data_IF_397869820211
#
_entry.id   IF_397869820211
#
_cell.length_a   1.000
_cell.length_b   1.000
_cell.length_c   1.000
_cell.angle_alpha   90.00
_cell.angle_beta   90.00
_cell.angle_gamma   90.00
#
_symmetry.space_group_name_H-M   'P 1'
#
loop_
_entity.id
_entity.type
_entity.pdbx_description
1 polymer ?
#
# COMPACT_ATOMS: atom_id res chain seq x y z
N UNK A 1 12.45 14.71 16.47
CA UNK A 1 10.68 14.24 16.55
C UNK A 1 10.04 13.48 17.47
N UNK A 2 9.11 14.59 18.39
CA UNK A 2 8.52 14.29 19.43
C UNK A 2 7.22 13.29 18.64
N UNK A 3 7.10 12.37 19.64
CA UNK A 3 5.77 11.32 19.30
C UNK A 3 5.42 10.92 20.71
N UNK A 4 3.52 10.77 20.49
CA UNK A 4 2.57 10.57 21.92
C UNK A 4 2.41 8.98 21.13
N UNK A 5 2.07 8.04 22.23
CA UNK A 5 1.41 7.05 21.71
C UNK A 5 0.69 6.70 23.39
N UNK A 6 -0.66 6.12 23.17
CA UNK A 6 -1.41 5.87 23.91
C UNK A 6 -2.03 4.53 23.82
N UNK A 7 -1.64 3.42 24.97
CA UNK A 7 -1.88 1.57 24.26
C UNK A 7 -3.29 1.75 24.95
N UNK A 8 -3.97 0.88 24.68
CA UNK A 8 -5.26 0.01 25.49
C UNK A 8 -5.55 -0.98 24.37
N UNK A 9 -5.48 -2.16 26.06
CA UNK A 9 -5.46 -3.66 25.49
C UNK A 9 -6.58 -4.15 26.14
N UNK A 10 -7.68 -4.39 25.23
CA UNK A 10 -9.17 -4.78 25.13
C UNK A 10 -9.07 -6.11 25.77
N UNK A 11 -10.11 -6.16 27.17
CA UNK A 11 -10.36 -7.01 28.12
C UNK A 11 -9.97 -8.30 28.04
N UNK A 12 -10.41 -8.72 26.52
CA UNK A 12 -10.49 -9.95 26.42
C UNK A 12 -8.58 -10.63 25.95
N UNK A 13 -8.20 -9.02 25.81
CA UNK A 13 -6.76 -9.66 25.26
C UNK A 13 -6.11 -9.47 23.79
N UNK A 14 -6.91 -9.09 23.23
CA UNK A 14 -7.52 -10.14 22.08
C UNK A 14 -6.99 -8.90 20.68
N UNK A 15 -7.55 -7.33 20.93
CA UNK A 15 -7.29 -6.01 20.63
C UNK A 15 -6.42 -5.20 21.49
N UNK A 16 -5.43 -4.54 20.68
CA UNK A 16 -4.24 -3.30 21.02
C UNK A 16 -4.54 -2.39 20.33
N UNK A 17 -5.51 -1.42 20.54
CA UNK A 17 -5.02 -0.08 20.32
C UNK A 17 -4.52 1.27 20.49
N UNK A 18 -3.77 2.08 19.72
CA UNK A 18 -2.72 2.58 20.02
C UNK A 18 -2.93 4.45 19.21
N UNK A 19 -3.86 5.35 20.20
CA UNK A 19 -3.94 6.78 20.00
C UNK A 19 -2.39 7.30 19.36
N UNK A 20 -1.64 7.28 18.55
CA UNK A 20 -0.13 7.85 17.79
C UNK A 20 -0.35 9.20 17.51
N UNK A 21 0.32 10.12 18.00
CA UNK A 21 0.23 11.62 17.66
C UNK A 21 2.02 11.79 17.13
N UNK A 22 2.00 12.04 15.99
CA UNK A 22 3.45 12.61 15.38
C UNK A 22 3.48 14.18 15.50
N UNK A 23 4.95 14.61 16.14
CA UNK A 23 4.87 15.58 15.66
C UNK A 23 6.16 16.34 14.53
N UNK A 24 5.86 17.47 14.11
CA UNK A 24 6.77 17.27 13.05
C UNK A 24 7.82 19.00 13.10
N UNK A 25 8.92 18.81 12.61
CA UNK A 25 10.11 19.82 13.13
C UNK A 25 9.44 21.57 13.48
N UNK A 26 8.13 22.22 13.05
CA UNK A 26 7.56 23.14 13.09
C UNK A 26 6.22 23.04 14.38
N UNK A 27 5.93 21.90 14.81
CA UNK A 27 5.27 21.38 15.77
C UNK A 27 3.96 21.18 15.91
N UNK A 28 3.92 21.03 14.10
CA UNK A 28 2.13 20.30 13.88
C UNK A 28 1.99 18.95 14.33
N UNK A 29 0.47 18.74 14.76
CA UNK A 29 0.88 17.23 15.22
C UNK A 29 -0.11 16.56 13.95
N UNK A 30 0.26 15.51 13.83
CA UNK A 30 -0.59 14.04 13.14
C UNK A 30 -0.90 13.15 13.93
N UNK A 31 -2.33 12.59 13.86
CA UNK A 31 -2.56 11.38 14.68
C UNK A 31 -3.49 10.20 13.62
N UNK A 32 -3.06 9.36 14.32
CA UNK A 32 -3.21 7.56 13.22
C UNK A 32 -3.55 7.07 14.31
N UNK A 33 -5.19 6.23 14.83
CA UNK A 33 -5.82 5.35 15.45
C UNK A 33 -4.95 4.07 15.27
N UNK A 34 -3.91 3.69 15.52
CA UNK A 34 -3.84 1.87 15.09
C UNK A 34 -4.62 1.13 15.69
N UNK A 35 -4.90 0.20 15.24
CA UNK A 35 -5.96 -1.27 15.85
C UNK A 35 -4.92 -2.22 15.34
N UNK A 36 -4.43 -3.26 16.11
CA UNK A 36 -3.94 -4.28 16.21
C UNK A 36 -4.44 -5.71 16.44
N UNK A 37 -4.44 -6.68 15.77
CA UNK A 37 -5.23 -7.77 16.26
C UNK A 37 -4.16 -9.09 16.71
N UNK A 38 -4.18 -9.93 18.27
CA UNK A 38 -3.17 -10.54 18.69
C UNK A 38 -2.67 -11.44 17.53
N UNK A 39 -1.44 -12.38 17.09
CA UNK A 39 -1.22 -13.48 16.21
C UNK A 39 -0.87 -14.14 17.38
N UNK A 40 -0.07 -14.38 18.48
CA UNK A 40 0.81 -14.33 19.24
C UNK A 40 0.91 -14.22 20.44
N UNK A 41 1.05 -15.35 21.85
CA UNK A 41 1.17 -14.54 23.32
C UNK A 41 -0.23 -14.59 24.21
N UNK A 42 -0.19 -14.93 25.62
CA UNK A 42 -1.33 -15.38 26.31
C UNK A 42 -1.91 -14.06 26.66
N UNK A 43 -1.16 -13.79 27.65
CA UNK A 43 -1.47 -11.98 28.76
C UNK A 43 -0.95 -11.19 28.44
N UNK A 44 -1.46 -9.54 29.10
CA UNK A 44 -0.82 -8.62 28.93
C UNK A 44 -0.47 -8.25 27.49
N UNK A 45 0.11 -7.34 27.47
CA UNK A 45 0.73 -6.51 25.69
C UNK A 45 2.03 -7.70 24.94
N UNK A 46 2.68 -8.41 26.03
CA UNK A 46 3.30 -9.34 25.58
C UNK A 46 2.55 -10.13 24.27
N UNK A 47 3.35 -9.99 23.14
CA UNK A 47 3.04 -11.03 22.09
C UNK A 47 3.58 -10.40 20.71
N UNK A 48 2.69 -11.13 19.61
CA UNK A 48 3.06 -11.02 18.59
C UNK A 48 1.15 -10.31 18.14
N UNK A 49 1.81 -8.92 16.87
CA UNK A 49 1.07 -8.04 16.75
C UNK A 49 0.35 -7.80 14.98
N UNK A 50 -0.48 -8.02 14.54
CA UNK A 50 -0.73 -7.44 13.34
C UNK A 50 -1.49 -6.09 13.60
N UNK A 51 -1.14 -5.19 12.63
CA UNK A 51 -1.39 -4.02 12.43
C UNK A 51 -2.83 -4.38 11.37
N UNK A 52 -4.31 -3.49 11.45
CA UNK A 52 -5.19 -4.07 11.12
C UNK A 52 -6.24 -2.44 10.91
N UNK A 53 -5.26 -1.23 11.22
CA UNK A 53 -5.90 -0.21 10.63
C UNK A 53 -5.53 -0.21 9.08
N UNK A 54 -6.72 0.28 8.68
CA UNK A 54 -6.21 0.63 6.87
C UNK A 54 -5.69 1.79 6.93
N UNK A 55 -4.27 2.24 5.82
CA UNK A 55 -3.37 3.17 5.82
C UNK A 55 -4.51 4.63 5.35
N UNK A 56 -4.64 5.38 6.40
CA UNK A 56 -5.98 6.06 6.26
C UNK A 56 -5.14 7.74 6.61
N UNK A 57 -3.79 7.30 6.63
CA UNK A 57 -2.42 8.58 7.22
C UNK A 57 -2.12 8.71 6.02
N UNK A 58 -2.27 7.83 4.65
CA UNK A 58 -1.45 8.39 3.53
C UNK A 58 -2.11 9.41 2.95
N UNK A 59 -1.40 10.37 2.61
CA UNK A 59 -1.90 11.36 1.89
C UNK A 59 -1.26 11.23 0.71
N UNK A 60 -1.20 9.55 0.00
CA UNK A 60 -1.26 8.76 -0.93
C UNK A 60 -1.92 8.96 -1.70
N UNK A 61 -1.70 9.46 -3.15
CA UNK A 61 -2.47 9.68 -4.07
C UNK A 61 -2.38 8.60 -4.84
N UNK A 62 -2.93 7.96 -6.00
CA UNK A 62 -3.11 7.01 -7.04
C UNK A 62 -4.03 7.63 -7.94
N UNK A 63 -3.32 8.34 -9.42
CA UNK A 63 -4.01 8.19 -9.98
C UNK A 63 -3.82 7.64 -11.00
N UNK A 64 -4.86 7.16 -11.49
CA UNK A 64 -5.48 5.68 -12.81
C UNK A 64 -6.25 6.46 -13.90
N UNK A 65 -5.40 6.32 -15.12
CA UNK A 65 -5.73 7.07 -16.20
C UNK A 65 -5.54 6.21 -17.15
N UNK A 66 -6.64 6.37 -18.23
CA UNK A 66 -6.83 5.55 -19.85
C UNK A 66 -5.11 5.61 -20.45
N UNK A 67 -4.67 5.21 -20.91
CA UNK A 67 -3.06 5.15 -21.65
C UNK A 67 -3.21 4.23 -23.39
N UNK A 68 -3.00 5.02 -24.07
CA UNK A 68 -3.62 4.19 -25.33
C UNK A 68 -5.03 3.83 -25.63
N UNK A 69 -5.39 2.43 -26.43
CA UNK A 69 -6.36 1.89 -26.46
C UNK A 69 -6.88 0.87 -25.17
N UNK A 70 -5.77 0.41 -24.74
CA UNK A 70 -6.49 -0.88 -23.63
C UNK A 70 -5.76 -0.74 -22.56
N UNK A 71 -4.45 0.47 -22.60
CA UNK A 71 -3.52 0.11 -21.30
C UNK A 71 -4.29 1.37 -20.40
N UNK A 72 -3.31 1.32 -18.74
CA UNK A 72 -3.46 2.08 -17.99
C UNK A 72 -2.38 2.72 -17.57
N UNK A 73 -2.21 3.94 -17.26
CA UNK A 73 -1.32 4.90 -16.21
C UNK A 73 -1.53 4.72 -14.80
N UNK A 74 -0.90 4.50 -14.21
CA UNK A 74 -1.06 4.14 -12.74
C UNK A 74 0.31 6.31 -12.73
N UNK A 75 -0.16 6.93 -12.06
CA UNK A 75 0.93 8.04 -11.64
C UNK A 75 0.67 7.67 -9.85
N UNK A 76 1.83 7.70 -9.16
CA UNK A 76 2.10 7.88 -7.88
C UNK A 76 2.74 9.73 -7.82
N UNK A 77 1.94 10.85 -7.38
CA UNK A 77 2.75 11.65 -7.43
C UNK A 77 3.69 11.85 -6.39
N UNK A 78 3.52 11.49 -5.16
CA UNK A 78 4.33 11.42 -3.96
C UNK A 78 5.64 11.09 -4.42
N UNK A 79 5.71 10.17 -5.57
CA UNK A 79 7.09 9.42 -6.18
C UNK A 79 7.67 10.16 -7.24
N UNK A 80 6.55 10.97 -8.08
CA UNK A 80 7.19 11.44 -9.18
C UNK A 80 7.28 10.36 -10.13
N UNK A 81 6.81 9.45 -9.96
CA UNK A 81 6.66 7.76 -10.98
C UNK A 81 5.41 7.72 -11.95
N UNK A 82 5.28 7.51 -12.98
CA UNK A 82 4.65 7.29 -13.81
C UNK A 82 5.12 5.92 -14.61
N UNK A 83 4.01 4.87 -14.37
CA UNK A 83 3.56 3.52 -14.96
C UNK A 83 2.83 3.48 -16.19
N UNK A 84 3.54 3.14 -17.65
CA UNK A 84 2.18 3.14 -18.67
C UNK A 84 2.29 1.80 -18.65
N UNK A 85 1.28 0.89 -18.97
CA UNK A 85 1.36 -0.51 -18.80
C UNK A 85 -0.06 -1.04 -20.07
N UNK A 86 0.26 -1.66 -20.85
CA UNK A 86 -0.96 -2.84 -21.15
C UNK A 86 -0.69 -4.14 -20.02
N UNK A 87 -1.66 -5.03 -20.58
CA UNK A 87 -2.66 -5.81 -19.78
C UNK A 87 -1.98 -7.02 -20.75
N UNK A 88 -0.62 -7.16 -21.30
CA UNK A 88 -0.18 -7.92 -22.16
C UNK A 88 0.90 -8.86 -21.67
N UNK A 89 1.23 -8.69 -20.52
CA UNK A 89 2.21 -9.63 -19.52
C UNK A 89 3.28 -9.48 -19.86
N UNK A 90 3.55 -8.11 -20.68
CA UNK A 90 4.94 -7.54 -21.05
C UNK A 90 5.90 -6.23 -20.60
N UNK A 91 6.92 -6.35 -20.65
CA UNK A 91 7.61 -5.46 -19.41
C UNK A 91 7.21 -4.00 -20.37
N UNK A 92 6.90 -3.14 -19.58
CA UNK A 92 6.76 -1.60 -20.04
C UNK A 92 8.02 -0.45 -19.10
N UNK A 93 8.49 -0.12 -19.41
CA UNK A 93 9.63 0.95 -18.69
C UNK A 93 8.47 1.53 -17.89
N UNK A 94 9.46 2.33 -16.58
CA UNK A 94 8.19 2.89 -15.80
C UNK A 94 9.12 4.36 -15.75
N UNK A 95 8.80 5.73 -15.63
CA UNK A 95 9.22 7.50 -15.63
C UNK A 95 9.17 7.47 -14.49
N UNK A 96 10.27 9.01 -13.96
CA UNK A 96 9.96 9.19 -12.23
C UNK A 96 11.28 9.91 -12.20
N UNK A 97 11.28 10.76 -11.61
CA UNK A 97 13.03 11.34 -10.95
C UNK A 97 13.57 10.92 -10.04
N UNK A 98 12.66 9.98 -9.20
CA UNK A 98 12.86 9.01 -7.74
C UNK A 98 12.92 7.64 -8.20
N UNK A 99 13.29 7.24 -9.54
CA UNK A 99 12.85 5.59 -9.85
C UNK A 99 14.04 5.21 -10.21
N UNK A 100 14.89 4.07 -9.34
CA UNK A 100 16.05 3.21 -10.07
C UNK A 100 16.02 3.51 -11.32
N UNK A 101 17.27 3.32 -11.98
CA UNK A 101 17.35 2.93 -13.61
C UNK A 101 16.94 1.82 -13.80
N UNK A 102 16.33 1.21 -14.62
CA UNK A 102 15.98 0.29 -15.21
C UNK A 102 14.90 -0.47 -14.60
N UNK A 103 14.08 0.79 -14.07
CA UNK A 103 12.47 0.05 -13.52
C UNK A 103 11.41 -0.14 -14.56
N UNK A 104 10.67 -0.86 -14.21
CA UNK A 104 10.13 -1.65 -15.27
C UNK A 104 8.71 -2.59 -14.58
N UNK A 105 7.69 -2.30 -15.19
CA UNK A 105 6.37 -3.02 -14.89
C UNK A 105 5.82 -3.86 -15.99
N UNK A 106 5.19 -4.74 -15.44
CA UNK A 106 4.22 -5.67 -16.30
C UNK A 106 2.62 -5.89 -15.65
N UNK A 107 1.87 -6.21 -16.92
CA UNK A 107 0.28 -5.82 -16.11
C UNK A 107 0.16 -7.29 -16.63
N UNK A 108 -1.21 -7.66 -15.67
CA UNK A 108 -1.96 -8.95 -16.58
C UNK A 108 -3.58 -8.90 -16.06
N UNK A 109 -3.91 -8.35 -16.64
CA UNK A 109 -5.92 -8.44 -16.58
C UNK A 109 -6.38 -9.98 -15.93
N UNK A 110 -6.42 -10.50 -14.98
CA UNK A 110 -7.22 -11.20 -14.23
C UNK A 110 -8.70 -11.58 -14.85
N UNK A 111 -9.61 -10.65 -14.12
CA UNK A 111 -10.70 -10.23 -14.87
C UNK A 111 -11.35 -9.00 -14.35
N UNK A 112 -12.02 -8.33 -14.70
CA UNK A 112 -12.63 -6.77 -14.62
C UNK A 112 -12.62 -5.99 -13.98
N UNK A 113 -12.59 -6.54 -12.60
CA UNK A 113 -11.95 -6.12 -11.13
C UNK A 113 -11.03 -6.50 -10.79
N UNK A 114 -9.95 -7.06 -11.13
CA UNK A 114 -8.61 -7.71 -10.18
C UNK A 114 -7.43 -7.32 -11.79
N UNK A 115 -6.48 -6.86 -11.42
CA UNK A 115 -5.22 -6.53 -12.44
C UNK A 115 -4.27 -7.40 -11.60
N UNK A 116 -2.92 -7.58 -12.05
CA UNK A 116 -1.54 -8.39 -11.53
C UNK A 116 -0.45 -7.29 -12.18
N UNK A 117 0.29 -6.92 -10.79
CA UNK A 117 1.01 -6.38 -11.90
C UNK A 117 2.56 -6.75 -11.16
N UNK A 118 3.64 -6.80 -11.87
CA UNK A 118 5.16 -6.86 -11.40
C UNK A 118 5.51 -6.04 -11.76
N UNK A 119 6.91 -5.70 -10.93
CA UNK A 119 7.75 -4.51 -10.98
C UNK A 119 9.06 -5.33 -10.78
N UNK A 120 10.04 -4.79 -11.55
CA UNK A 120 11.25 -4.66 -11.46
C UNK A 120 12.21 -4.20 -11.89
N UNK A 121 13.74 -4.03 -11.32
CA UNK A 121 14.58 -3.18 -11.34
C UNK A 121 15.68 -3.91 -12.43
N UNK A 122 16.21 -4.03 -13.21
CA UNK A 122 17.04 -4.69 -14.35
C UNK A 122 16.46 -6.05 -14.44
N UNK A 123 15.26 -5.91 -14.85
CA UNK A 123 14.55 -7.39 -14.76
C UNK A 123 14.48 -8.22 -13.63
N UNK A 124 15.23 -7.69 -12.27
CA UNK A 124 14.52 -8.73 -11.64
C UNK A 124 13.34 -7.99 -10.49
N UNK A 125 12.56 -9.12 -10.38
CA UNK A 125 11.61 -8.92 -9.50
C UNK A 125 11.70 -8.30 -8.46
N UNK A 126 11.12 -7.36 -8.07
CA UNK A 126 11.32 -6.26 -6.61
C UNK A 126 10.04 -6.51 -5.66
N UNK A 127 8.28 -6.66 -6.67
CA UNK A 127 7.79 -6.44 -5.89
C UNK A 127 6.30 -7.49 -7.08
N UNK A 128 5.82 -8.19 -6.18
CA UNK A 128 4.16 -8.40 -7.41
C UNK A 128 2.94 -7.75 -6.53
N UNK A 129 1.88 -6.95 -7.58
CA UNK A 129 1.28 -6.25 -6.68
C UNK A 129 -0.43 -7.61 -7.19
N UNK A 130 -1.47 -6.87 -6.91
CA UNK A 130 -2.79 -7.33 -6.85
C UNK A 130 -3.15 -6.06 -6.67
N UNK A 131 -4.27 -5.58 -7.87
CA UNK A 131 -4.60 -4.46 -7.69
C UNK A 131 -6.94 -4.78 -7.79
N UNK A 132 -7.37 -4.95 -6.70
CA UNK A 132 -9.16 -5.46 -6.57
C UNK A 132 -9.86 -4.19 -6.89
N UNK A 133 -10.77 -4.33 -7.69
CA UNK A 133 -11.24 -2.62 -7.23
C UNK A 133 -12.52 -3.59 -7.21
N UNK A 134 -13.76 -2.50 -6.18
CA UNK A 134 -14.42 -3.69 -5.41
C UNK A 134 -16.16 -3.24 -6.46
N UNK A 135 -17.06 -4.12 -6.13
CA UNK A 135 -18.30 -4.27 -7.05
C UNK A 135 -18.88 -3.00 -7.14
N UNK A 136 -18.68 -2.25 -5.95
CA UNK A 136 -19.48 -0.80 -6.72
C UNK A 136 -18.56 0.52 -7.02
N UNK A 137 -17.80 -0.02 -8.02
CA UNK A 137 -16.21 1.11 -8.35
C UNK A 137 -16.06 1.84 -7.13
N UNK A 138 -15.92 2.51 -5.97
CA UNK A 138 -15.49 2.65 -5.08
C UNK A 138 -14.10 2.80 -4.08
N UNK A 139 -14.14 1.75 -4.26
CA UNK A 139 -12.90 1.38 -3.46
C UNK A 139 -11.82 0.15 -4.60
N UNK A 140 -10.55 0.99 -4.33
CA UNK A 140 -9.80 0.04 -4.96
C UNK A 140 -8.55 -0.79 -3.57
N UNK A 141 -8.06 -1.95 -3.79
CA UNK A 141 -7.41 -2.55 -3.16
C UNK A 141 -6.05 -2.81 -3.42
N UNK A 142 -4.75 -2.45 -3.17
CA UNK A 142 -3.69 -2.68 -3.02
C UNK A 142 -2.81 -3.92 -2.58
N UNK A 143 -2.81 -4.98 -2.77
CA UNK A 143 -1.95 -6.16 -1.99
C UNK A 143 -0.69 -6.47 -2.69
N UNK A 144 0.31 -5.74 -1.98
CA UNK A 144 1.98 -5.64 -1.98
C UNK A 144 2.39 -6.77 -1.68
N UNK A 145 3.26 -7.34 -2.19
CA UNK A 145 4.47 -8.68 -2.24
C UNK A 145 5.51 -8.13 -2.46
N UNK A 146 6.68 -7.87 -1.41
CA UNK A 146 7.62 -7.19 -1.50
C UNK A 146 8.49 -8.31 -1.80
N UNK A 147 9.77 -8.85 -2.13
CA UNK A 147 10.65 -9.40 -2.15
C UNK A 147 11.18 -9.71 -1.12
N UNK A 148 11.41 -11.07 -0.01
CA UNK A 148 11.66 -11.45 1.02
C UNK A 148 11.13 -11.27 2.57
N UNK A 149 9.93 -10.04 1.77
CA UNK A 149 8.99 -10.35 2.81
C UNK A 149 7.81 -11.35 3.53
N UNK A 150 7.75 -11.36 4.39
CA UNK A 150 6.32 -12.50 4.61
C UNK A 150 5.24 -12.28 4.19
N UNK A 151 4.95 -10.87 5.46
CA UNK A 151 3.47 -10.43 4.88
C UNK A 151 3.66 -9.11 4.20
N UNK A 152 1.91 -9.32 3.10
CA UNK A 152 2.09 -8.49 2.01
C UNK A 152 1.61 -6.91 3.07
N UNK A 153 2.33 -5.51 2.16
CA UNK A 153 1.34 -4.29 2.71
C UNK A 153 0.33 -4.30 1.58
N UNK A 154 -0.77 -3.77 2.30
CA UNK A 154 -2.39 -3.64 1.76
C UNK A 154 -2.11 -2.05 2.03
N UNK A 155 -2.55 -1.40 0.61
CA UNK A 155 -3.55 0.06 0.49
C UNK A 155 -4.49 -0.08 0.29
N UNK A 156 -5.43 0.70 0.61
CA UNK A 156 -7.19 1.00 0.92
C UNK A 156 -7.34 2.37 -0.17
N UNK A 157 -7.38 2.84 -0.98
CA UNK A 157 -7.78 3.35 -1.74
C UNK A 157 -9.68 3.84 -2.01
N UNK A 158 -9.72 4.88 -1.57
CA UNK A 158 -11.74 5.24 -1.54
C UNK A 158 -11.32 5.71 -3.12
N UNK A 159 -12.07 6.26 -4.22
CA UNK A 159 -12.61 6.75 -5.36
C UNK A 159 -13.11 8.30 -5.41
N UNK A 160 -12.05 9.17 -5.46
CA UNK A 160 -12.89 10.40 -5.52
C UNK A 160 -13.31 10.80 -6.80
#
# INVERSE_FOLDING_TARGET
MLISAIWKLSENGKTLTDAFTGYDAKGSASTVDYVYKRLAGTSGFAGAWKNTTPDTNSSFELHIEPWQVDGLSFITPADGATRNMKWDGRDSPSTGPNLPPGSTSCGLRVNEHTLQVTDKITGKVIDTQELSLSSDLKTLTATMHLVGQRTPNLLVFDRE
#
